data_IF_461328146859
#
_entry.id   IF_461328146859
#
_cell.length_a   1.000
_cell.length_b   1.000
_cell.length_c   1.000
_cell.angle_alpha   90.00
_cell.angle_beta   90.00
_cell.angle_gamma   90.00
#
_symmetry.space_group_name_H-M   'P 1'
#
loop_
_entity.id
_entity.type
_entity.pdbx_description
1 polymer ?
#
# COMPACT_ATOMS: atom_id res chain seq x y z
N UNK A 1 26.98 -55.47 24.20
CA UNK A 1 25.63 -56.16 23.85
C UNK A 1 24.85 -54.97 23.46
N UNK A 2 25.08 -54.94 21.67
CA UNK A 2 24.11 -53.70 21.30
C UNK A 2 22.85 -54.34 20.74
N UNK A 3 21.57 -53.89 21.30
CA UNK A 3 20.14 -54.32 20.94
C UNK A 3 20.36 -54.26 19.61
N UNK A 4 19.27 -55.44 18.83
CA UNK A 4 19.50 -55.32 17.49
C UNK A 4 18.33 -54.35 17.12
N UNK A 5 18.22 -53.16 16.03
CA UNK A 5 17.68 -52.48 15.51
C UNK A 5 16.72 -52.76 14.65
N UNK A 6 14.96 -52.09 15.02
CA UNK A 6 14.38 -52.91 14.57
C UNK A 6 14.15 -53.01 12.56
N UNK A 7 14.16 -53.81 12.30
CA UNK A 7 14.03 -53.38 10.86
C UNK A 7 12.30 -52.91 10.29
N UNK A 8 12.48 -52.27 9.57
CA UNK A 8 11.04 -51.11 8.99
C UNK A 8 10.48 -52.33 8.81
N UNK A 9 9.20 -52.80 8.72
CA UNK A 9 7.86 -52.86 8.35
C UNK A 9 7.96 -52.49 6.88
N UNK A 10 7.73 -53.68 5.86
CA UNK A 10 7.83 -53.00 4.16
C UNK A 10 6.60 -52.15 3.96
N UNK A 11 5.46 -51.74 4.93
CA UNK A 11 4.34 -51.00 4.40
C UNK A 11 5.30 -49.46 4.83
N UNK A 12 6.28 -49.73 5.77
CA UNK A 12 6.79 -48.46 6.30
C UNK A 12 7.75 -48.26 5.27
N UNK A 13 8.23 -48.72 4.62
CA UNK A 13 9.31 -48.88 3.51
C UNK A 13 8.79 -48.24 2.27
N UNK A 14 7.32 -48.09 2.01
CA UNK A 14 6.23 -48.39 0.98
C UNK A 14 6.34 -47.05 1.04
N UNK A 15 5.45 -46.46 2.27
CA UNK A 15 5.17 -45.23 2.31
C UNK A 15 5.98 -44.06 2.55
N UNK A 16 7.40 -44.23 2.66
CA UNK A 16 8.69 -43.31 3.05
C UNK A 16 9.08 -43.45 1.55
N UNK A 17 8.97 -44.64 0.50
CA UNK A 17 9.55 -44.32 -0.87
C UNK A 17 8.31 -43.13 -1.32
N UNK A 18 6.67 -43.22 -1.25
CA UNK A 18 6.00 -42.49 -2.08
C UNK A 18 5.70 -41.27 -1.82
N UNK A 19 6.10 -40.83 -0.45
CA UNK A 19 6.79 -39.28 0.73
C UNK A 19 7.99 -38.72 -0.43
N UNK A 20 8.76 -39.60 -0.03
CA UNK A 20 10.10 -39.23 -0.58
C UNK A 20 9.76 -38.50 -2.69
N UNK A 21 8.94 -39.72 -3.05
CA UNK A 21 8.87 -38.79 -4.28
C UNK A 21 7.89 -38.12 -4.60
N UNK A 22 6.95 -37.67 -3.69
CA UNK A 22 5.92 -36.58 -3.53
C UNK A 22 6.70 -35.54 -3.11
N UNK A 23 7.57 -35.05 -2.14
CA UNK A 23 8.52 -34.15 -1.93
C UNK A 23 9.63 -33.86 -2.93
N UNK A 24 10.18 -34.81 -3.71
CA UNK A 24 11.03 -34.69 -4.83
C UNK A 24 10.25 -33.79 -6.02
N UNK A 25 9.06 -34.57 -5.84
CA UNK A 25 8.09 -33.71 -7.42
C UNK A 25 7.61 -32.13 -6.55
N UNK A 26 7.19 -31.61 -5.34
CA UNK A 26 7.18 -30.13 -4.88
C UNK A 26 8.53 -29.85 -4.79
N UNK A 27 9.67 -29.96 -4.41
CA UNK A 27 10.56 -29.52 -4.29
C UNK A 27 11.07 -28.71 -6.06
N UNK A 28 10.50 -29.82 -7.01
CA UNK A 28 10.56 -29.50 -8.64
C UNK A 28 10.02 -28.62 -8.93
N UNK A 29 8.73 -28.24 -8.52
CA UNK A 29 7.57 -27.49 -8.42
C UNK A 29 8.24 -26.23 -7.69
N UNK A 30 8.33 -25.82 -6.42
CA UNK A 30 9.06 -24.59 -6.46
C UNK A 30 10.72 -24.13 -6.80
N UNK A 31 11.45 -25.20 -7.28
CA UNK A 31 12.46 -24.64 -8.32
C UNK A 31 12.03 -24.12 -9.08
N UNK A 32 11.07 -24.58 -10.19
CA UNK A 32 10.81 -24.00 -11.15
C UNK A 32 10.10 -22.63 -11.24
N UNK A 33 9.12 -22.51 -10.17
CA UNK A 33 8.19 -20.94 -9.60
C UNK A 33 9.38 -20.24 -9.38
N UNK A 34 10.91 -20.51 -8.56
CA UNK A 34 11.18 -19.72 -8.47
C UNK A 34 11.84 -19.02 -9.73
N UNK A 35 12.33 -19.93 -10.18
CA UNK A 35 13.01 -19.42 -11.81
C UNK A 35 11.84 -18.74 -12.72
N UNK A 36 10.64 -18.95 -12.35
CA UNK A 36 9.66 -18.19 -13.02
C UNK A 36 9.85 -16.39 -12.15
N UNK A 37 9.91 -16.44 -10.87
CA UNK A 37 10.05 -15.34 -10.23
C UNK A 37 10.74 -14.57 -10.71
N UNK A 38 12.24 -15.26 -10.59
CA UNK A 38 13.39 -14.66 -11.19
C UNK A 38 13.25 -13.93 -12.27
N UNK A 39 13.05 -14.93 -13.46
CA UNK A 39 12.30 -13.82 -15.01
C UNK A 39 11.44 -12.97 -14.73
N UNK A 40 11.12 -12.90 -13.85
CA UNK A 40 9.79 -11.57 -13.73
C UNK A 40 11.01 -10.16 -13.06
N UNK A 41 11.44 -11.11 -12.38
CA UNK A 41 12.13 -9.63 -11.39
C UNK A 41 13.07 -9.41 -12.37
N UNK A 42 13.84 -9.99 -12.92
CA UNK A 42 14.69 -9.49 -14.12
C UNK A 42 13.89 -8.30 -15.34
N UNK A 43 12.83 -8.59 -15.62
CA UNK A 43 12.19 -7.86 -16.29
C UNK A 43 11.42 -6.83 -16.09
N UNK A 44 10.95 -6.62 -14.85
CA UNK A 44 10.52 -5.29 -13.73
C UNK A 44 11.93 -4.64 -13.59
N UNK A 45 12.69 -4.80 -13.34
CA UNK A 45 14.37 -3.97 -13.14
C UNK A 45 14.49 -3.54 -14.54
N UNK A 46 14.55 -4.37 -15.99
CA UNK A 46 14.57 -3.42 -16.99
C UNK A 46 13.92 -2.45 -17.59
N UNK A 47 11.97 -2.80 -16.92
CA UNK A 47 11.02 -1.91 -17.38
C UNK A 47 11.68 -0.72 -16.39
N UNK A 48 12.44 -0.67 -15.14
CA UNK A 48 12.48 0.51 -14.30
C UNK A 48 13.67 0.98 -14.77
N UNK A 49 14.82 0.71 -15.29
CA UNK A 49 15.95 1.14 -16.06
C UNK A 49 15.62 1.85 -17.34
N UNK A 50 14.58 1.72 -18.30
CA UNK A 50 14.00 2.31 -19.16
C UNK A 50 13.27 3.57 -18.39
N UNK A 51 12.37 3.38 -17.43
CA UNK A 51 11.94 4.35 -17.04
C UNK A 51 12.53 5.78 -16.43
N UNK A 52 13.69 5.35 -15.72
CA UNK A 52 14.84 5.97 -15.26
C UNK A 52 15.37 6.91 -16.59
N UNK A 53 15.44 6.28 -17.37
CA UNK A 53 16.53 6.54 -18.29
C UNK A 53 15.27 8.04 -19.16
N UNK A 54 14.36 7.42 -19.07
CA UNK A 54 13.28 8.42 -19.82
C UNK A 54 13.10 9.66 -18.96
N UNK A 55 13.25 9.25 -17.42
CA UNK A 55 12.88 10.56 -16.23
C UNK A 55 14.12 11.63 -16.50
N UNK A 56 15.55 10.73 -16.95
CA UNK A 56 16.55 11.41 -17.08
C UNK A 56 16.86 12.13 -18.28
N UNK A 57 15.79 12.15 -19.22
CA UNK A 57 15.92 12.69 -20.53
C UNK A 57 15.08 13.79 -20.29
N UNK A 58 13.41 13.76 -19.53
CA UNK A 58 12.54 14.73 -19.89
C UNK A 58 13.39 15.81 -18.55
N UNK A 59 13.69 15.22 -17.92
CA UNK A 59 14.87 16.32 -16.50
C UNK A 59 16.11 17.11 -17.49
N UNK A 60 16.26 16.41 -18.34
CA UNK A 60 17.47 17.10 -19.06
C UNK A 60 16.73 18.51 -19.86
N UNK A 61 15.32 17.90 -20.94
CA UNK A 61 14.49 18.55 -21.20
C UNK A 61 13.79 19.87 -20.14
N UNK A 62 13.41 19.66 -19.37
CA UNK A 62 12.78 20.46 -18.20
C UNK A 62 13.85 20.82 -17.32
N UNK A 63 15.14 20.82 -17.18
CA UNK A 63 16.27 21.54 -16.93
C UNK A 63 16.43 23.00 -17.50
N UNK A 64 16.86 24.06 -16.54
CA UNK A 64 16.46 25.18 -16.62
C UNK A 64 17.17 25.65 -17.92
N UNK A 65 16.49 26.19 -18.94
CA UNK A 65 17.18 27.23 -19.72
C UNK A 65 17.55 28.22 -19.44
N UNK A 66 18.48 28.03 -19.35
CA UNK A 66 19.77 29.50 -19.46
C UNK A 66 19.40 29.91 -20.26
N UNK A 67 19.10 31.17 -20.48
CA UNK A 67 18.83 32.48 -21.26
C UNK A 67 20.09 32.73 -21.73
N UNK A 68 20.60 32.98 -22.50
CA UNK A 68 21.47 34.15 -22.35
C UNK A 68 21.57 34.86 -22.02
N UNK A 69 22.37 35.68 -21.00
CA UNK A 69 22.60 36.60 -20.52
C UNK A 69 22.89 37.69 -21.50
N UNK A 70 22.01 39.12 -21.80
CA UNK A 70 22.67 40.25 -21.81
C UNK A 70 23.40 41.23 -20.71
N UNK A 71 24.39 41.53 -20.87
CA UNK A 71 25.26 42.33 -19.81
C UNK A 71 25.03 43.84 -20.27
N UNK A 72 24.92 44.48 -18.97
CA UNK A 72 24.74 45.89 -19.01
C UNK A 72 23.71 46.27 -18.48
N UNK A 73 23.03 47.24 -17.47
CA UNK A 73 22.54 48.55 -17.70
C UNK A 73 21.52 48.61 -16.66
N UNK A 74 22.28 49.04 -15.69
CA UNK A 74 21.52 50.05 -14.41
C UNK A 74 19.78 50.36 -14.40
N UNK A 75 19.28 49.52 -13.49
CA UNK A 75 18.43 50.88 -13.13
C UNK A 75 17.60 50.05 -11.73
N UNK A 76 17.44 50.35 -10.43
CA UNK A 76 17.45 50.98 -9.24
C UNK A 76 15.30 50.70 -9.25
N UNK A 77 15.00 50.02 -8.65
CA UNK A 77 13.99 49.77 -7.62
C UNK A 77 12.13 49.33 -8.40
N UNK A 78 12.06 48.16 -8.51
CA UNK A 78 10.85 48.30 -7.87
C UNK A 78 10.63 46.79 -7.36
N UNK A 79 11.26 46.10 -6.11
CA UNK A 79 10.60 45.43 -5.50
C UNK A 79 8.94 45.11 -5.43
N UNK A 80 8.57 44.53 -5.92
CA UNK A 80 7.13 44.15 -5.69
C UNK A 80 7.22 42.61 -6.05
N UNK A 81 7.02 42.01 -4.93
CA UNK A 81 6.51 40.84 -4.64
C UNK A 81 6.64 39.69 -6.18
N UNK A 82 7.59 39.63 -5.90
CA UNK A 82 7.94 38.06 -6.72
C UNK A 82 7.32 36.52 -6.06
N UNK A 83 6.10 36.27 -5.79
CA UNK A 83 5.38 35.37 -6.05
C UNK A 83 6.27 34.55 -6.31
N UNK A 84 6.94 33.87 -5.66
CA UNK A 84 7.54 32.19 -6.17
C UNK A 84 6.22 31.07 -5.83
N UNK A 85 5.69 30.75 -7.19
CA UNK A 85 4.82 30.18 -7.28
C UNK A 85 5.76 28.76 -6.91
N UNK A 86 5.64 28.61 -5.79
CA UNK A 86 5.78 27.37 -5.25
C UNK A 86 5.50 25.69 -5.91
N UNK A 87 5.73 25.69 -7.28
CA UNK A 87 5.15 24.33 -7.55
C UNK A 87 4.79 23.44 -6.84
N UNK A 88 3.02 23.49 -5.79
CA UNK A 88 2.25 22.77 -5.14
C UNK A 88 2.95 21.38 -5.67
N UNK A 89 3.54 20.50 -4.35
CA UNK A 89 3.60 19.07 -4.84
C UNK A 89 2.19 18.36 -5.16
N UNK A 90 2.40 17.42 -6.61
CA UNK A 90 0.95 17.13 -6.85
C UNK A 90 1.01 15.39 -6.64
N UNK A 91 0.37 15.09 -5.92
CA UNK A 91 -0.66 13.79 -5.23
C UNK A 91 -1.06 13.18 -6.19
N UNK A 92 -0.75 12.01 -5.97
CA UNK A 92 -1.08 10.88 -7.06
C UNK A 92 -1.57 9.43 -6.47
N UNK A 93 -2.65 9.18 -6.95
CA UNK A 93 -2.88 7.81 -6.41
C UNK A 93 -2.93 7.85 -4.82
N UNK A 94 -2.45 6.42 -4.20
CA UNK A 94 -2.79 6.20 -2.72
C UNK A 94 -1.97 7.32 -2.08
N UNK A 95 -0.95 8.25 -2.51
CA UNK A 95 -0.78 9.20 -1.21
C UNK A 95 -2.03 10.38 -1.74
N UNK A 96 -2.87 10.68 -2.23
CA UNK A 96 -3.98 11.52 -2.32
C UNK A 96 -5.02 10.61 -1.15
N UNK A 97 -4.92 10.13 -0.62
CA UNK A 97 -5.74 9.46 0.67
C UNK A 97 -5.24 9.66 1.57
N UNK A 98 -3.23 8.98 1.64
CA UNK A 98 -2.68 9.33 2.62
C UNK A 98 -2.82 11.04 3.47
N UNK A 99 -2.02 11.88 2.70
CA UNK A 99 -2.34 13.04 2.65
C UNK A 99 -3.20 13.71 3.25
N UNK A 100 -4.60 13.59 2.44
CA UNK A 100 -6.05 14.04 2.95
C UNK A 100 -5.91 13.67 4.45
N UNK A 101 -5.93 12.36 5.15
CA UNK A 101 -6.20 11.82 6.64
C UNK A 101 -5.00 12.44 6.83
N UNK A 102 -3.98 12.81 6.74
CA UNK A 102 -2.76 13.19 7.62
C UNK A 102 -3.15 14.95 7.53
N UNK A 103 -3.87 15.39 7.03
CA UNK A 103 -4.29 17.09 6.94
C UNK A 103 -5.24 17.04 8.05
N UNK A 104 -5.90 16.25 7.86
CA UNK A 104 -7.41 15.95 8.84
C UNK A 104 -6.76 16.21 10.30
N UNK A 105 -6.01 14.77 10.56
CA UNK A 105 -5.24 14.47 11.33
C UNK A 105 -4.33 15.76 12.43
N UNK A 106 -3.97 16.71 11.32
CA UNK A 106 -3.30 17.95 11.80
C UNK A 106 -4.10 19.10 12.13
N UNK A 107 -5.10 18.92 11.73
CA UNK A 107 -6.23 20.07 11.83
C UNK A 107 -6.18 20.41 13.47
N UNK A 108 -6.64 21.34 13.70
CA UNK A 108 -6.76 21.86 14.99
C UNK A 108 -8.11 21.83 15.17
N UNK A 109 -8.83 21.83 14.80
CA UNK A 109 -10.21 21.68 15.36
C UNK A 109 -10.63 19.82 15.43
N UNK A 110 -9.67 19.28 14.07
CA UNK A 110 -9.78 17.70 14.26
C UNK A 110 -11.48 16.89 14.20
N UNK A 111 -11.91 17.78 12.90
CA UNK A 111 -13.63 17.24 12.55
C UNK A 111 -13.44 15.93 12.40
N UNK A 112 -14.40 15.45 13.14
CA UNK A 112 -14.43 13.80 12.69
C UNK A 112 -15.45 13.50 11.64
N UNK A 113 -16.09 14.24 10.77
CA UNK A 113 -16.92 14.60 9.77
C UNK A 113 -16.91 15.63 8.96
N UNK A 114 -16.62 15.51 7.65
CA UNK A 114 -16.39 16.60 6.72
C UNK A 114 -16.84 15.92 5.55
N UNK A 115 -17.68 17.08 4.64
CA UNK A 115 -17.88 17.17 3.41
C UNK A 115 -16.60 17.09 2.44
N UNK A 116 -16.72 16.28 1.42
CA UNK A 116 -15.82 16.32 0.79
C UNK A 116 -15.03 16.98 -0.04
N UNK A 117 -15.80 17.93 0.03
CA UNK A 117 -15.43 19.49 -0.55
C UNK A 117 -14.85 20.17 0.13
N UNK A 118 -15.00 20.23 1.23
CA UNK A 118 -14.57 20.76 2.61
C UNK A 118 -13.22 20.02 2.45
N UNK A 119 -13.04 18.94 2.74
CA UNK A 119 -12.06 17.98 2.80
C UNK A 119 -10.24 18.21 2.04
N UNK A 120 -11.22 18.50 0.71
CA UNK A 120 -10.39 18.72 -0.54
C UNK A 120 -9.96 20.23 -0.22
N UNK A 121 -10.42 21.08 0.00
CA UNK A 121 -10.29 22.51 0.39
C UNK A 121 -9.05 22.66 1.42
N UNK A 122 -9.36 21.70 2.62
CA UNK A 122 -8.30 21.32 3.66
C UNK A 122 -6.99 20.86 3.07
N UNK A 123 -6.92 19.95 1.77
CA UNK A 123 -5.73 19.24 1.22
C UNK A 123 -5.04 20.30 0.42
N UNK A 124 -5.63 21.30 -0.14
CA UNK A 124 -5.21 22.58 -1.05
C UNK A 124 -4.58 23.85 -0.36
N UNK A 125 -5.31 23.63 0.94
CA UNK A 125 -4.90 24.69 2.08
C UNK A 125 -3.85 24.41 2.60
N UNK A 126 -3.38 23.27 2.87
CA UNK A 126 -2.41 22.31 3.07
C UNK A 126 -0.79 22.49 2.09
N UNK A 127 -1.07 23.14 1.06
CA UNK A 127 -0.05 23.38 0.34
C UNK A 127 -0.25 21.92 -1.13
N UNK A 128 -1.29 20.84 -1.17
CA UNK A 128 -0.89 20.15 -1.73
C UNK A 128 -1.98 20.73 -3.06
N UNK A 129 -1.42 19.81 -4.64
CA UNK A 129 -2.39 19.48 -5.53
C UNK A 129 -2.63 17.87 -6.19
N UNK A 130 -3.93 17.81 -6.61
CA UNK A 130 -4.22 16.47 -6.63
C UNK A 130 -4.20 16.49 -8.29
N UNK A 131 -3.41 15.34 -9.10
CA UNK A 131 -3.07 15.01 -10.02
C UNK A 131 -4.55 14.42 -11.00
N UNK A 132 -4.63 14.75 -11.98
CA UNK A 132 -6.12 14.05 -12.89
C UNK A 132 -6.34 15.37 -13.32
N UNK A 133 -7.29 14.56 -14.53
CA UNK A 133 -8.32 15.82 -15.11
C UNK A 133 -9.46 16.32 -14.94
N UNK A 134 -9.86 15.48 -13.65
CA UNK A 134 -10.56 16.08 -12.23
C UNK A 134 -9.79 15.89 -11.08
N UNK A 135 -9.87 16.73 -10.51
CA UNK A 135 -8.86 16.76 -9.13
C UNK A 135 -10.41 16.30 -8.02
N UNK A 136 -10.93 16.94 -8.38
CA UNK A 136 -12.13 16.90 -7.44
C UNK A 136 -12.45 15.45 -6.90
N UNK A 137 -12.64 14.54 -8.54
CA UNK A 137 -13.48 13.29 -8.63
C UNK A 137 -12.22 12.14 -8.19
N UNK A 138 -10.63 12.06 -8.63
CA UNK A 138 -9.84 11.56 -8.47
C UNK A 138 -10.01 11.89 -6.85
N UNK A 139 -9.65 12.91 -6.05
CA UNK A 139 -9.79 13.22 -4.75
C UNK A 139 -10.65 12.03 -3.89
N UNK A 140 -12.08 12.25 -4.40
CA UNK A 140 -12.99 11.24 -3.75
C UNK A 140 -12.64 10.05 -4.04
N UNK A 141 -12.49 9.71 -5.40
CA UNK A 141 -12.60 8.41 -5.68
C UNK A 141 -11.39 7.49 -4.72
N UNK A 142 -10.40 8.37 -4.85
CA UNK A 142 -9.13 7.87 -3.45
C UNK A 142 -9.82 7.84 -1.93
N UNK A 143 -9.97 8.84 -1.53
CA UNK A 143 -10.48 9.28 -0.25
C UNK A 143 -11.76 8.02 0.16
N UNK A 144 -12.75 7.66 -0.57
CA UNK A 144 -13.58 6.37 -0.61
C UNK A 144 -12.77 5.19 -0.77
N UNK A 145 -11.67 4.91 -1.11
CA UNK A 145 -10.68 3.68 -1.10
C UNK A 145 -9.78 3.90 0.62
N UNK A 146 -9.72 4.43 0.92
CA UNK A 146 -9.47 5.04 2.50
C UNK A 146 -9.49 3.79 3.43
N UNK A 147 -8.86 2.84 3.54
CA UNK A 147 -9.26 2.26 4.99
C UNK A 147 -9.29 3.16 6.38
N UNK A 148 -8.77 4.43 6.83
CA UNK A 148 -9.28 5.31 7.82
C UNK A 148 -10.24 6.10 7.78
N UNK A 149 -10.88 5.82 6.02
CA UNK A 149 -12.23 6.90 6.04
C UNK A 149 -13.48 5.69 6.17
N UNK A 150 -14.61 6.15 6.57
CA UNK A 150 -15.78 5.31 6.15
C UNK A 150 -16.45 6.94 5.80
N UNK A 151 -17.75 6.35 5.02
CA UNK A 151 -18.85 7.38 4.59
C UNK A 151 -20.31 7.28 6.00
N UNK A 152 -20.44 8.45 6.00
CA UNK A 152 -21.28 8.95 6.85
C UNK A 152 -22.63 8.42 6.19
N UNK A 153 -23.96 8.71 7.21
CA UNK A 153 -25.21 8.71 6.65
C UNK A 153 -25.60 9.76 6.05
N UNK A 154 -25.01 10.58 5.98
CA UNK A 154 -25.42 12.33 4.90
C UNK A 154 -24.42 11.69 4.04
N UNK A 155 -25.18 12.09 2.58
CA UNK A 155 -24.97 12.00 1.09
C UNK A 155 -23.34 12.99 1.26
N UNK A 156 -22.31 12.65 0.92
CA UNK A 156 -21.03 13.32 0.42
C UNK A 156 -19.55 13.56 1.66
N UNK A 157 -20.74 13.06 2.70
CA UNK A 157 -19.77 13.67 4.08
C UNK A 157 -19.14 12.15 4.65
N UNK A 158 -17.90 12.41 4.83
CA UNK A 158 -17.24 11.37 5.21
C UNK A 158 -16.63 11.12 6.56
N UNK A 159 -16.33 10.62 7.66
CA UNK A 159 -16.02 9.82 8.72
C UNK A 159 -14.58 9.70 8.86
N UNK A 160 -13.67 9.99 9.63
CA UNK A 160 -12.26 9.30 9.77
C UNK A 160 -12.67 8.07 11.24
N UNK A 161 -12.26 7.24 10.45
CA UNK A 161 -12.56 5.91 11.48
C UNK A 161 -11.83 5.70 12.42
N UNK A 162 -11.96 6.02 13.02
CA UNK A 162 -10.53 6.33 14.56
C UNK A 162 -10.68 4.39 15.32
N UNK A 163 -11.17 3.89 14.64
CA UNK A 163 -11.55 2.37 15.25
C UNK A 163 -11.24 1.53 13.91
N UNK A 164 -11.19 1.78 13.01
CA UNK A 164 -10.30 1.32 11.95
C UNK A 164 -9.26 0.51 11.80
N UNK A 165 -8.19 0.45 12.83
CA UNK A 165 -6.78 -0.53 13.44
C UNK A 165 -7.74 -1.78 14.50
N UNK A 166 -8.25 -1.25 14.97
CA UNK A 166 -9.00 -2.34 15.94
C UNK A 166 -9.67 -3.46 15.07
N UNK A 167 -11.03 -2.96 13.90
CA UNK A 167 -11.45 -3.02 12.82
C UNK A 167 -11.16 -3.83 11.85
N UNK A 168 -9.76 -4.24 11.35
CA UNK A 168 -8.89 -4.57 10.93
C UNK A 168 -7.91 -5.88 11.13
N UNK A 169 -7.58 -5.20 12.58
CA UNK A 169 -7.34 -6.52 13.25
C UNK A 169 -7.99 -7.61 13.52
N UNK A 170 -8.93 -7.28 13.76
CA UNK A 170 -10.37 -8.61 13.66
C UNK A 170 -10.72 -8.96 12.76
N UNK A 171 -10.59 -8.80 11.45
CA UNK A 171 -10.81 -8.92 10.03
C UNK A 171 -10.01 -9.92 9.93
N UNK A 172 -8.25 -9.37 10.10
CA UNK A 172 -7.03 -10.16 10.15
C UNK A 172 -7.13 -11.90 10.52
N UNK A 173 -7.45 -11.84 11.62
CA UNK A 173 -7.44 -12.62 12.84
C UNK A 173 -8.73 -13.41 12.27
N UNK A 174 -9.84 -13.13 11.66
CA UNK A 174 -10.89 -14.09 11.19
C UNK A 174 -10.20 -14.62 10.00
N UNK A 175 -10.01 -13.82 9.00
CA UNK A 175 -9.34 -14.14 7.80
C UNK A 175 -8.12 -15.50 8.51
N UNK A 176 -7.35 -15.08 9.08
CA UNK A 176 -6.16 -16.37 9.67
C UNK A 176 -7.04 -17.53 10.21
N UNK A 177 -8.26 -17.48 10.56
CA UNK A 177 -8.88 -18.76 11.31
C UNK A 177 -10.10 -19.34 10.54
N UNK A 178 -10.25 -18.81 9.49
CA UNK A 178 -10.78 -19.41 8.02
C UNK A 178 -9.62 -20.19 7.41
N UNK A 179 -8.71 -19.49 7.26
CA UNK A 179 -7.59 -20.20 6.39
C UNK A 179 -6.86 -21.64 6.95
N UNK A 180 -7.01 -21.56 8.25
CA UNK A 180 -6.72 -22.53 9.19
C UNK A 180 -8.11 -23.48 8.79
N UNK A 181 -8.79 -23.48 8.82
CA UNK A 181 -10.33 -24.20 9.03
C UNK A 181 -9.96 -24.94 7.86
N UNK A 182 -9.74 -24.29 6.69
CA UNK A 182 -9.94 -24.69 5.05
C UNK A 182 -8.85 -25.79 4.75
N UNK A 183 -7.62 -25.49 5.94
CA UNK A 183 -6.59 -26.24 5.55
C UNK A 183 -7.00 -27.40 6.10
N UNK A 184 -7.91 -27.69 7.23
CA UNK A 184 -7.94 -29.01 7.63
C UNK A 184 -9.08 -29.42 6.89
N UNK A 185 -10.14 -29.29 6.46
CA UNK A 185 -10.93 -29.96 5.35
C UNK A 185 -10.71 -30.57 4.25
N UNK A 186 -10.38 -32.16 4.14
CA UNK A 186 -10.24 -32.77 3.55
C UNK A 186 -11.22 -33.38 2.97
N UNK A 187 -11.24 -33.18 1.48
CA UNK A 187 -12.79 -33.33 0.61
C UNK A 187 -12.19 -34.09 -0.21
N UNK A 188 -13.32 -35.01 -1.08
CA UNK A 188 -12.92 -35.96 -2.23
C UNK A 188 -12.36 -34.70 -3.48
N UNK A 189 -12.24 -35.56 -4.28
CA UNK A 189 -11.28 -34.77 -5.28
C UNK A 189 -11.99 -33.39 -5.75
N UNK A 190 -13.19 -33.38 -6.02
CA UNK A 190 -14.25 -32.42 -7.32
C UNK A 190 -13.99 -31.46 -5.93
N UNK A 191 -14.45 -31.85 -4.34
CA UNK A 191 -14.36 -30.34 -3.78
C UNK A 191 -13.05 -30.00 -3.60
N UNK A 192 -11.71 -30.24 -4.07
CA UNK A 192 -10.35 -29.95 -3.45
C UNK A 192 -10.25 -28.51 -4.45
N UNK A 193 -10.35 -28.45 -5.75
CA UNK A 193 -10.52 -27.51 -6.47
C UNK A 193 -10.93 -26.72 -5.96
N UNK A 194 -12.22 -26.37 -5.58
CA UNK A 194 -13.20 -25.62 -4.76
C UNK A 194 -12.15 -25.05 -3.59
N UNK A 195 -12.05 -26.09 -2.58
CA UNK A 195 -10.84 -25.57 -1.63
C UNK A 195 -9.78 -24.77 -1.89
N UNK A 196 -9.27 -25.30 -3.36
CA UNK A 196 -8.32 -24.31 -3.51
C UNK A 196 -8.58 -23.08 -3.64
N UNK A 197 -9.31 -23.09 -4.66
CA UNK A 197 -10.07 -21.84 -5.02
C UNK A 197 -10.25 -20.64 -4.08
N UNK A 198 -11.27 -20.94 -2.97
CA UNK A 198 -11.49 -20.80 -1.90
C UNK A 198 -10.03 -20.24 -0.75
N UNK A 199 -8.90 -20.97 -0.90
CA UNK A 199 -7.65 -20.78 -0.16
C UNK A 199 -7.06 -19.47 -1.15
N UNK A 200 -6.92 -19.37 -2.24
CA UNK A 200 -6.53 -18.08 -3.53
C UNK A 200 -7.25 -17.16 -2.70
N UNK A 201 -8.35 -17.24 -2.68
CA UNK A 201 -9.40 -15.86 -2.55
C UNK A 201 -9.08 -15.34 -1.23
N UNK A 202 -8.82 -16.08 0.13
CA UNK A 202 -8.91 -15.68 1.56
C UNK A 202 -7.07 -15.34 1.44
N UNK A 203 -6.02 -15.97 0.67
CA UNK A 203 -4.93 -15.57 1.26
C UNK A 203 -4.72 -13.86 0.44
N UNK A 204 -5.31 -13.52 -0.62
CA UNK A 204 -5.47 -12.38 -1.98
C UNK A 204 -6.62 -11.54 -0.70
N UNK A 205 -7.39 -11.85 -0.34
CA UNK A 205 -8.07 -10.81 0.76
C UNK A 205 -6.99 -10.39 2.13
N UNK A 206 -6.16 -11.41 2.82
CA UNK A 206 -5.79 -11.05 3.66
C UNK A 206 -4.39 -10.52 3.52
N UNK A 207 -3.59 -10.49 2.31
CA UNK A 207 -2.56 -9.51 1.91
C UNK A 207 -3.24 -8.01 1.52
N UNK A 208 -4.70 -7.83 1.40
CA UNK A 208 -5.32 -6.32 1.14
C UNK A 208 -5.51 -6.09 2.43
N UNK A 209 -5.93 -6.66 3.62
CA UNK A 209 -6.49 -6.31 4.56
C UNK A 209 -4.66 -5.93 5.67
N UNK A 210 -3.76 -6.90 5.45
CA UNK A 210 -2.56 -6.66 5.55
C UNK A 210 -1.88 -5.10 5.62
N UNK A 211 -1.76 -4.71 4.00
CA UNK A 211 -1.92 -3.46 3.52
C UNK A 211 -2.56 -2.55 4.00
N UNK A 212 -3.63 -2.75 4.57
CA UNK A 212 -4.67 -2.05 5.03
C UNK A 212 -3.92 -1.67 6.53
N UNK A 213 -4.02 -2.35 7.19
CA UNK A 213 -3.53 -2.15 8.66
C UNK A 213 -2.12 -1.39 8.86
N UNK A 214 -1.02 -2.04 7.92
CA UNK A 214 -0.08 -1.33 7.81
C UNK A 214 -0.46 0.18 7.55
N UNK A 215 -1.13 0.52 6.43
CA UNK A 215 -1.48 1.96 6.04
C UNK A 215 -2.06 2.76 7.40
N UNK A 216 -3.00 2.08 7.94
CA UNK A 216 -3.72 3.17 8.70
C UNK A 216 -2.83 3.02 9.91
N UNK A 217 -2.05 2.04 10.68
CA UNK A 217 -1.23 1.82 12.08
C UNK A 217 -0.02 3.19 11.60
N UNK A 218 0.34 3.07 10.48
CA UNK A 218 1.44 4.31 10.04
C UNK A 218 1.16 5.66 9.69
N UNK A 219 -0.38 6.04 9.30
CA UNK A 219 -0.85 7.40 9.77
C UNK A 219 -1.39 8.11 11.26
N UNK A 220 -1.98 6.89 11.90
CA UNK A 220 -2.14 6.93 13.34
C UNK A 220 -1.03 6.79 14.09
N UNK A 221 0.16 5.82 13.85
CA UNK A 221 1.26 6.50 14.31
C UNK A 221 2.12 7.04 14.82
N UNK A 222 2.13 7.73 13.44
CA UNK A 222 2.42 9.78 13.09
C UNK A 222 1.93 10.68 13.75
N UNK A 223 0.60 10.23 13.44
CA UNK A 223 -0.59 11.51 14.53
C UNK A 223 -0.51 11.52 16.37
N UNK A 224 0.30 10.14 16.45
CA UNK A 224 0.27 9.82 17.97
C UNK A 224 1.38 10.85 18.33
N UNK A 225 3.00 10.85 17.53
CA UNK A 225 3.83 11.16 17.86
C UNK A 225 3.70 12.58 17.69
N UNK A 226 3.29 12.92 16.88
CA UNK A 226 3.12 14.65 16.88
C UNK A 226 2.74 14.97 17.59
N UNK A 227 1.60 14.75 18.81
CA UNK A 227 0.45 15.04 19.91
C UNK A 227 1.41 15.09 20.95
N UNK A 228 1.91 13.89 21.24
CA UNK A 228 2.99 13.82 22.36
C UNK A 228 4.40 14.53 22.19
N UNK A 229 4.85 15.06 20.85
CA UNK A 229 5.97 15.94 20.80
C UNK A 229 4.87 17.87 21.61
N UNK A 230 3.73 17.97 20.32
CA UNK A 230 3.14 18.79 21.32
C UNK A 230 2.93 19.40 23.16
N UNK A 231 2.24 18.06 23.07
CA UNK A 231 2.38 18.34 24.55
C UNK A 231 3.60 18.53 25.30
N UNK A 232 4.92 18.01 24.87
CA UNK A 232 5.90 17.94 26.04
C UNK A 232 6.62 19.49 25.52
N UNK A 233 6.40 20.14 24.77
CA UNK A 233 7.09 21.65 24.77
C UNK A 233 5.90 22.72 24.90
N UNK A 234 4.85 22.31 25.59
CA UNK A 234 4.09 23.16 26.45
C UNK A 234 4.01 23.35 27.17
#
# INVERSE_FOLDING_TARGET
MVPPTPTPSLRLLKAAKAEREQLARHRRELLNARESLRTELERIDGSLEEVDERQTLLDRLVGPTAGPQPETGEALARRTSGDEQRALPVLRGPDIRREAVRVLLAHPDRPEALHYREWYGLLQDAGFAVAGKDPLATFLTQLSRSPAVSKSTQPGVYELDRGAVARLHTRLSELQRELRDSAAAHGPSVEAAALRARRTELNAELGRVEKAVEEVEALFGRARVADERLIATA
#
